data_IF_743515274197
#
_entry.id   IF_743515274197
#
_cell.length_a   1.000
_cell.length_b   1.000
_cell.length_c   1.000
_cell.angle_alpha   90.00
_cell.angle_beta   90.00
_cell.angle_gamma   90.00
#
_symmetry.space_group_name_H-M   'P 1'
#
loop_
_entity.id
_entity.type
_entity.pdbx_description
1 polymer ?
#
# COMPACT_ATOMS: atom_id res chain seq x y z
N UNK A 1 46.77 -1.04 24.32
CA UNK A 1 47.55 -0.70 25.63
C UNK A 1 47.27 -1.53 26.83
N UNK A 2 48.12 -2.67 27.00
CA UNK A 2 48.05 -3.68 28.12
C UNK A 2 49.47 -4.16 28.82
N UNK A 3 50.44 -3.48 28.56
CA UNK A 3 51.53 -3.91 28.50
C UNK A 3 51.93 -3.30 30.64
N UNK A 4 50.91 -2.46 30.66
CA UNK A 4 51.00 -2.00 32.16
C UNK A 4 50.79 -3.24 33.54
N UNK A 5 50.07 -4.11 33.01
CA UNK A 5 49.60 -4.35 34.14
C UNK A 5 50.49 -5.89 34.34
N UNK A 6 51.32 -6.68 33.39
CA UNK A 6 51.85 -6.95 33.84
C UNK A 6 53.11 -7.12 34.42
N UNK A 7 53.94 -5.91 34.22
CA UNK A 7 54.60 -5.40 35.15
C UNK A 7 54.37 -5.38 36.69
N UNK A 8 52.96 -5.03 37.05
CA UNK A 8 52.58 -4.24 38.16
C UNK A 8 52.44 -5.47 39.10
N UNK A 9 51.86 -6.48 38.30
CA UNK A 9 51.60 -7.58 38.87
C UNK A 9 53.15 -8.57 39.68
N UNK A 10 54.09 -8.52 39.13
CA UNK A 10 55.06 -8.55 39.50
C UNK A 10 56.27 -7.89 40.50
N UNK A 11 56.26 -6.74 40.51
CA UNK A 11 56.43 -5.61 41.50
C UNK A 11 55.74 -6.14 42.78
N UNK A 12 54.07 -5.86 42.48
CA UNK A 12 53.55 -6.56 43.47
C UNK A 12 54.13 -7.56 44.44
N UNK A 13 53.70 -8.55 43.98
CA UNK A 13 54.54 -10.26 44.15
C UNK A 13 55.88 -9.97 44.70
N UNK A 14 57.16 -9.26 44.17
CA UNK A 14 58.33 -9.27 44.98
C UNK A 14 57.91 -8.04 46.03
N UNK A 15 57.73 -7.17 46.02
CA UNK A 15 57.25 -6.55 47.37
C UNK A 15 56.90 -7.34 48.44
N UNK A 16 55.39 -8.35 48.12
CA UNK A 16 55.16 -9.00 49.25
C UNK A 16 56.08 -10.11 49.63
N UNK A 17 57.02 -10.57 48.60
CA UNK A 17 57.98 -11.73 49.34
C UNK A 17 58.77 -11.14 50.10
N UNK A 18 59.42 -9.82 49.60
CA UNK A 18 60.22 -8.83 50.80
C UNK A 18 59.76 -8.46 52.09
N UNK A 19 58.46 -8.55 52.04
CA UNK A 19 57.84 -7.64 53.33
C UNK A 19 58.08 -9.17 54.03
N UNK A 20 57.73 -10.15 53.92
CA UNK A 20 57.73 -11.92 54.29
C UNK A 20 59.13 -11.66 55.20
N UNK A 21 60.27 -11.82 54.32
CA UNK A 21 61.59 -11.55 54.75
C UNK A 21 61.99 -10.76 55.78
N UNK A 22 61.35 -9.68 55.40
CA UNK A 22 61.50 -8.62 56.58
C UNK A 22 61.19 -9.20 58.29
N UNK A 23 59.85 -9.25 58.06
CA UNK A 23 58.72 -9.42 59.01
C UNK A 23 59.38 -10.74 59.90
N UNK A 24 59.90 -11.61 59.22
CA UNK A 24 60.69 -13.18 59.39
C UNK A 24 61.44 -12.67 60.37
N UNK A 25 62.37 -12.16 59.80
CA UNK A 25 64.09 -11.07 60.28
C UNK A 25 63.69 -10.33 62.00
N UNK A 26 62.68 -9.73 61.50
CA UNK A 26 62.47 -9.08 62.64
C UNK A 26 62.04 -9.89 63.95
N UNK A 27 60.88 -10.52 63.97
CA UNK A 27 60.12 -11.38 64.81
C UNK A 27 60.80 -13.29 65.22
N UNK A 28 62.27 -13.09 64.73
CA UNK A 28 62.92 -14.36 64.96
C UNK A 28 62.03 -15.69 64.44
N UNK A 29 61.27 -15.68 63.29
CA UNK A 29 60.70 -16.85 62.79
C UNK A 29 61.34 -17.79 63.36
N UNK A 30 60.54 -19.45 64.30
CA UNK A 30 61.44 -20.59 64.33
C UNK A 30 61.66 -21.18 62.87
N UNK A 31 62.76 -21.95 62.76
CA UNK A 31 63.25 -22.50 61.56
C UNK A 31 62.03 -23.19 60.60
N UNK A 32 61.48 -23.79 61.18
CA UNK A 32 59.74 -24.34 60.57
C UNK A 32 59.18 -23.34 59.68
N UNK A 33 59.28 -22.10 60.42
CA UNK A 33 58.05 -21.00 59.77
C UNK A 33 58.52 -20.43 58.40
N UNK A 34 59.87 -20.06 57.82
CA UNK A 34 60.43 -20.20 56.55
C UNK A 34 59.82 -21.08 55.78
N UNK A 35 59.91 -21.97 55.69
CA UNK A 35 59.44 -23.32 54.68
C UNK A 35 57.95 -23.50 54.55
N UNK A 36 57.28 -22.66 55.74
CA UNK A 36 55.79 -22.88 55.63
C UNK A 36 54.97 -21.87 55.29
N UNK A 37 56.05 -20.26 55.11
CA UNK A 37 55.51 -19.08 54.24
C UNK A 37 55.83 -19.46 52.95
N UNK A 38 57.25 -20.04 52.25
CA UNK A 38 57.62 -19.99 51.33
C UNK A 38 56.67 -20.98 50.78
N UNK A 39 56.28 -22.21 51.21
CA UNK A 39 54.78 -22.86 51.07
C UNK A 39 54.09 -21.88 50.33
N UNK A 40 53.36 -21.42 51.56
CA UNK A 40 51.82 -20.60 51.16
C UNK A 40 52.70 -19.40 50.22
N UNK A 41 53.18 -18.99 49.93
CA UNK A 41 53.58 -18.06 48.80
C UNK A 41 53.18 -18.79 47.89
N UNK A 42 53.97 -20.36 47.13
CA UNK A 42 53.63 -21.10 46.31
C UNK A 42 52.43 -21.59 46.20
N UNK A 43 51.58 -21.60 46.74
CA UNK A 43 50.11 -22.01 46.87
C UNK A 43 49.36 -20.86 46.39
N UNK A 44 49.73 -19.98 46.84
CA UNK A 44 48.98 -18.16 46.12
C UNK A 44 49.67 -18.16 45.09
N UNK A 45 50.45 -18.02 44.45
CA UNK A 45 50.99 -17.86 43.25
C UNK A 45 50.17 -18.78 42.30
N UNK A 46 50.91 -20.15 42.43
CA UNK A 46 50.04 -21.68 41.44
C UNK A 46 48.61 -21.01 41.84
N UNK A 47 47.90 -20.86 42.41
CA UNK A 47 46.31 -20.86 42.51
C UNK A 47 45.43 -19.34 41.79
N UNK A 48 46.84 -18.35 41.71
CA UNK A 48 46.37 -17.31 41.01
C UNK A 48 46.86 -17.44 39.79
N UNK A 49 47.86 -18.18 39.20
CA UNK A 49 47.87 -19.19 37.95
C UNK A 49 47.04 -20.03 37.11
N UNK A 50 46.99 -20.75 38.21
CA UNK A 50 45.08 -21.14 37.79
C UNK A 50 44.17 -20.99 37.57
N UNK A 51 43.83 -19.90 38.28
CA UNK A 51 42.54 -19.07 38.25
C UNK A 51 43.02 -18.02 37.08
N UNK A 52 44.08 -17.72 36.33
CA UNK A 52 44.10 -16.93 35.18
C UNK A 52 44.11 -17.71 33.64
N UNK A 53 44.33 -19.20 34.27
CA UNK A 53 44.49 -20.35 33.08
C UNK A 53 43.27 -20.44 32.95
N UNK A 54 42.44 -20.12 33.87
CA UNK A 54 40.86 -20.30 33.95
C UNK A 54 40.30 -19.08 33.54
N UNK A 55 40.31 -18.16 33.07
CA UNK A 55 39.83 -16.87 32.44
C UNK A 55 40.85 -16.50 31.36
N UNK A 56 41.51 -17.69 30.86
CA UNK A 56 41.79 -16.95 29.27
C UNK A 56 40.59 -16.65 28.56
N UNK A 57 40.16 -15.97 28.46
CA UNK A 57 39.77 -15.41 26.59
C UNK A 57 39.82 -16.77 25.86
N UNK A 58 39.20 -17.33 25.05
CA UNK A 58 39.23 -18.26 23.76
C UNK A 58 39.79 -17.04 23.13
N UNK A 59 41.11 -16.99 22.78
CA UNK A 59 41.40 -16.06 21.77
C UNK A 59 41.64 -17.08 20.63
N UNK A 60 41.18 -17.54 19.73
CA UNK A 60 41.50 -17.98 18.28
C UNK A 60 42.94 -17.76 18.01
N UNK A 61 43.73 -18.98 17.54
CA UNK A 61 45.26 -18.58 17.59
C UNK A 61 45.25 -18.02 16.20
N UNK A 62 44.80 -17.02 15.63
CA UNK A 62 44.41 -16.11 14.54
C UNK A 62 44.97 -15.25 15.56
N UNK A 63 45.20 -14.27 16.61
CA UNK A 63 45.43 -13.14 16.84
C UNK A 63 47.18 -13.29 17.43
N UNK A 64 47.96 -14.16 17.06
CA UNK A 64 49.65 -14.20 17.17
C UNK A 64 49.84 -13.92 16.33
N UNK A 65 50.47 -12.05 16.34
CA UNK A 65 51.58 -11.73 14.91
C UNK A 65 52.41 -12.85 14.84
N UNK A 66 52.26 -13.97 13.93
CA UNK A 66 53.60 -14.24 12.98
C UNK A 66 53.49 -13.59 11.55
N UNK A 67 54.90 -13.59 11.24
CA UNK A 67 54.59 -12.97 9.78
C UNK A 67 53.90 -13.67 8.74
N UNK A 68 52.93 -13.01 8.49
CA UNK A 68 52.09 -13.63 7.33
C UNK A 68 52.80 -14.37 6.61
N UNK A 69 53.06 -15.83 6.65
CA UNK A 69 52.77 -16.27 5.20
C UNK A 69 51.59 -15.82 4.02
N UNK A 70 52.10 -15.90 2.73
CA UNK A 70 50.36 -15.51 2.04
C UNK A 70 49.51 -16.38 2.34
N UNK A 71 48.61 -16.34 2.75
CA UNK A 71 47.24 -16.75 3.17
C UNK A 71 47.44 -18.00 2.24
N UNK A 72 47.29 -19.02 1.85
CA UNK A 72 46.33 -20.16 0.55
C UNK A 72 45.53 -19.48 0.09
N UNK A 73 44.67 -19.04 -1.12
CA UNK A 73 43.84 -18.10 -1.40
C UNK A 73 42.28 -19.17 -0.95
N UNK A 74 41.44 -18.68 -0.28
CA UNK A 74 40.61 -19.35 0.64
C UNK A 74 39.57 -19.66 -0.92
N UNK A 75 39.26 -20.80 -0.85
CA UNK A 75 39.02 -21.98 -2.09
C UNK A 75 37.46 -21.03 -1.19
N UNK A 76 36.75 -20.03 -2.39
CA UNK A 76 35.83 -19.98 -1.96
C UNK A 76 34.66 -21.19 -2.91
N UNK A 77 34.15 -21.86 -1.99
CA UNK A 77 33.20 -22.59 -2.46
C UNK A 77 31.67 -22.05 -2.78
N UNK A 78 31.60 -21.59 -3.46
CA UNK A 78 30.31 -20.37 -4.10
C UNK A 78 29.74 -20.66 -5.52
N UNK A 79 28.69 -20.79 -5.68
CA UNK A 79 27.53 -20.66 -6.42
C UNK A 79 26.25 -19.54 -6.22
N UNK A 80 26.40 -18.74 -7.90
CA UNK A 80 25.39 -18.22 -7.81
C UNK A 80 24.06 -18.78 -8.39
N UNK A 81 22.78 -18.77 -7.70
CA UNK A 81 21.54 -19.28 -8.24
C UNK A 81 20.87 -17.67 -8.56
N UNK A 82 20.46 -17.88 -9.63
CA UNK A 82 19.71 -16.98 -10.44
C UNK A 82 18.26 -17.13 -11.10
N UNK A 83 17.37 -16.85 -10.30
CA UNK A 83 15.72 -16.67 -10.85
C UNK A 83 15.39 -18.11 -11.01
N UNK A 84 15.90 -19.21 -9.77
CA UNK A 84 14.91 -20.54 -10.35
C UNK A 84 13.97 -20.55 -9.39
N UNK A 85 12.50 -21.00 -10.50
CA UNK A 85 11.41 -21.81 -9.96
C UNK A 85 11.11 -21.94 -8.64
N UNK A 86 10.00 -21.59 -8.02
CA UNK A 86 10.02 -22.33 -6.60
C UNK A 86 8.44 -22.20 -6.67
N UNK A 87 7.91 -23.21 -5.85
CA UNK A 87 6.17 -23.33 -5.87
C UNK A 87 5.73 -22.30 -4.90
N UNK A 88 4.46 -21.62 -4.94
CA UNK A 88 4.25 -21.08 -3.94
C UNK A 88 2.60 -21.99 -3.40
N UNK A 89 2.10 -21.18 -2.48
CA UNK A 89 0.73 -21.76 -1.73
C UNK A 89 -0.32 -21.59 -2.91
N UNK A 90 0.04 -20.98 -4.03
CA UNK A 90 -1.08 -20.69 -5.21
C UNK A 90 -0.49 -21.48 -6.98
N UNK A 91 -1.17 -22.12 -7.12
CA UNK A 91 -0.35 -23.05 -8.26
C UNK A 91 -0.20 -22.63 -9.63
N UNK A 92 -0.94 -21.29 -9.81
CA UNK A 92 -0.38 -20.44 -11.14
C UNK A 92 0.64 -19.50 -10.75
N UNK A 93 1.20 -19.79 -9.63
CA UNK A 93 2.30 -18.30 -9.42
C UNK A 93 3.52 -19.17 -8.83
N UNK A 94 4.11 -18.71 -9.36
CA UNK A 94 6.19 -19.42 -9.25
C UNK A 94 6.75 -18.48 -8.58
N UNK A 95 7.25 -18.34 -7.77
CA UNK A 95 8.73 -17.73 -7.12
C UNK A 95 10.26 -18.11 -7.32
N UNK A 96 10.76 -16.68 -7.76
CA UNK A 96 12.20 -16.55 -8.12
C UNK A 96 12.80 -16.34 -7.54
N UNK A 97 13.96 -17.43 -7.09
CA UNK A 97 14.66 -17.12 -6.13
C UNK A 97 16.35 -16.76 -6.82
N UNK A 98 16.69 -15.75 -6.25
CA UNK A 98 18.01 -15.42 -6.38
C UNK A 98 18.81 -15.72 -5.43
N UNK A 99 20.01 -16.28 -5.11
CA UNK A 99 20.92 -16.55 -3.62
C UNK A 99 22.32 -16.67 -4.18
N UNK A 100 23.10 -16.53 -3.23
CA UNK A 100 24.56 -17.01 -3.87
C UNK A 100 24.67 -18.25 -2.69
N UNK A 101 25.16 -19.44 -3.13
CA UNK A 101 25.19 -20.75 -2.30
C UNK A 101 26.51 -21.01 -1.96
N UNK A 102 26.71 -21.09 -0.36
CA UNK A 102 28.00 -21.64 0.18
C UNK A 102 27.90 -22.83 0.88
N UNK A 103 28.78 -23.85 0.49
CA UNK A 103 28.95 -24.79 1.13
C UNK A 103 30.49 -25.30 1.82
N UNK A 104 30.04 -26.43 2.49
CA UNK A 104 31.57 -26.74 3.15
C UNK A 104 31.69 -28.50 3.09
N UNK A 105 32.53 -28.93 2.04
CA UNK A 105 32.45 -30.86 2.24
C UNK A 105 32.75 -31.32 3.96
N UNK A 106 31.83 -31.93 4.06
CA UNK A 106 32.09 -32.99 5.83
C UNK A 106 33.11 -34.11 5.27
N UNK A 107 33.85 -34.75 6.39
CA UNK A 107 34.72 -35.98 5.74
C UNK A 107 33.69 -37.18 5.60
N UNK A 108 33.89 -36.95 4.04
CA UNK A 108 33.22 -38.19 3.53
C UNK A 108 33.80 -39.96 3.69
N UNK A 109 33.60 -40.86 4.33
CA UNK A 109 34.09 -42.00 4.49
C UNK A 109 34.94 -42.48 2.76
N UNK A 110 35.52 -42.94 3.32
CA UNK A 110 36.74 -43.19 1.88
C UNK A 110 36.34 -44.17 0.90
N UNK A 111 35.32 -44.85 1.00
CA UNK A 111 34.21 -45.68 -0.09
C UNK A 111 33.29 -44.92 -0.44
N UNK A 112 33.18 -43.56 -0.16
CA UNK A 112 32.30 -42.95 -0.88
C UNK A 112 32.40 -42.51 -2.15
N UNK A 113 31.55 -42.67 -2.92
CA UNK A 113 31.29 -41.91 -4.54
C UNK A 113 31.95 -40.44 -4.93
N UNK A 114 32.20 -39.97 -5.35
CA UNK A 114 32.60 -38.92 -6.35
C UNK A 114 31.25 -37.92 -6.56
N UNK A 115 31.20 -36.96 -5.99
CA UNK A 115 29.63 -35.99 -6.20
C UNK A 115 29.90 -35.17 -6.50
N UNK A 116 29.17 -34.25 -7.35
CA UNK A 116 29.42 -33.35 -7.53
C UNK A 116 29.10 -32.05 -6.30
N UNK A 117 29.96 -31.58 -5.50
CA UNK A 117 29.30 -30.88 -4.31
C UNK A 117 28.69 -30.08 -4.34
N UNK A 118 28.45 -28.86 -5.70
CA UNK A 118 28.08 -27.73 -5.88
C UNK A 118 26.76 -27.64 -6.10
N UNK A 119 26.78 -29.35 -7.36
CA UNK A 119 25.15 -29.12 -7.36
C UNK A 119 24.38 -30.01 -6.26
N UNK A 120 24.87 -30.70 -5.37
CA UNK A 120 24.33 -31.05 -4.34
C UNK A 120 24.14 -29.97 -3.14
N UNK A 121 24.71 -29.11 -3.30
CA UNK A 121 24.27 -28.02 -2.00
C UNK A 121 23.56 -26.60 -2.99
N UNK A 122 23.53 -26.97 -4.31
CA UNK A 122 22.27 -26.13 -4.84
C UNK A 122 20.96 -26.75 -4.83
N UNK A 123 20.86 -28.08 -4.61
CA UNK A 123 19.95 -29.05 -4.30
C UNK A 123 19.04 -28.87 -2.97
N UNK A 124 19.89 -29.18 -1.93
CA UNK A 124 19.91 -28.85 -0.68
C UNK A 124 19.53 -27.70 -0.24
N UNK A 125 19.77 -26.86 -0.81
CA UNK A 125 19.26 -25.32 -0.75
C UNK A 125 17.70 -24.80 -1.00
N UNK A 126 17.16 -25.82 -2.68
CA UNK A 126 16.05 -25.72 -3.09
C UNK A 126 15.23 -26.79 -2.85
N UNK A 127 15.52 -27.87 -2.19
CA UNK A 127 14.40 -28.29 -1.01
C UNK A 127 14.15 -27.55 -0.03
N UNK A 128 15.27 -26.84 1.02
CA UNK A 128 14.94 -26.39 1.88
C UNK A 128 13.92 -24.83 1.90
N UNK A 129 14.48 -24.53 0.65
CA UNK A 129 13.75 -23.18 0.33
C UNK A 129 11.73 -23.74 -0.38
N UNK A 130 12.06 -24.41 -1.13
CA UNK A 130 10.37 -25.45 -1.47
C UNK A 130 9.86 -25.58 -0.11
N UNK A 131 9.92 -25.86 0.58
CA UNK A 131 9.06 -26.55 2.20
C UNK A 131 8.78 -25.05 2.34
N UNK A 132 9.55 -24.19 2.24
CA UNK A 132 9.17 -22.38 2.83
C UNK A 132 8.45 -22.01 1.66
N UNK A 133 8.69 -21.95 1.11
CA UNK A 133 7.60 -20.96 -0.13
C UNK A 133 6.26 -21.97 -0.35
N UNK A 134 6.26 -23.01 -0.67
CA UNK A 134 4.71 -23.87 -0.31
C UNK A 134 3.71 -23.59 -0.04
N UNK A 135 4.32 -22.83 1.49
CA UNK A 135 3.34 -22.41 2.36
C UNK A 135 2.64 -20.72 2.33
N UNK A 136 3.45 -20.09 0.97
CA UNK A 136 3.82 -18.81 1.10
C UNK A 136 2.57 -17.94 0.02
N UNK A 137 1.87 -17.11 0.23
CA UNK A 137 1.54 -16.45 -0.49
C UNK A 137 1.91 -15.19 -1.32
N UNK A 138 1.71 -15.79 -2.79
CA UNK A 138 2.78 -14.99 -3.40
C UNK A 138 2.47 -13.10 -3.47
N UNK A 139 1.08 -13.04 -2.83
CA UNK A 139 0.89 -11.13 -2.56
C UNK A 139 1.86 -10.81 -1.38
N UNK A 140 2.49 -11.77 -0.41
CA UNK A 140 2.81 -11.10 1.07
C UNK A 140 4.95 -11.66 0.24
N UNK A 141 5.26 -11.77 -0.73
CA UNK A 141 6.76 -12.19 -0.66
C UNK A 141 7.87 -11.59 -0.08
N UNK A 142 7.91 -10.46 0.17
CA UNK A 142 8.56 -9.48 0.93
C UNK A 142 8.89 -9.96 2.13
N UNK A 143 7.80 -10.83 3.47
CA UNK A 143 7.45 -11.63 4.48
C UNK A 143 8.15 -12.66 4.09
N UNK A 144 8.10 -13.47 2.93
CA UNK A 144 8.46 -14.82 3.30
C UNK A 144 10.18 -14.52 2.65
N UNK A 145 10.59 -14.00 1.90
CA UNK A 145 12.26 -13.43 1.53
C UNK A 145 12.89 -13.40 3.28
N UNK A 146 12.16 -12.64 4.03
CA UNK A 146 13.08 -12.56 4.93
C UNK A 146 12.83 -13.57 5.98
N UNK A 147 12.12 -14.18 6.30
CA UNK A 147 11.69 -15.78 6.66
C UNK A 147 13.24 -16.68 6.22
N UNK A 148 13.01 -16.57 4.84
CA UNK A 148 14.10 -17.48 3.57
C UNK A 148 14.91 -17.30 4.01
N UNK A 149 15.37 -16.19 4.32
CA UNK A 149 16.97 -15.51 4.30
C UNK A 149 17.41 -16.35 5.91
N UNK A 150 16.51 -15.87 6.81
CA UNK A 150 16.77 -16.56 8.32
C UNK A 150 17.45 -17.70 8.01
N UNK A 151 16.10 -18.86 7.51
CA UNK A 151 16.28 -19.98 7.42
C UNK A 151 17.91 -20.41 6.67
N UNK A 152 18.10 -20.03 5.73
CA UNK A 152 19.06 -20.21 4.35
C UNK A 152 20.13 -20.12 5.22
N UNK A 153 20.21 -18.87 5.39
CA UNK A 153 21.71 -18.26 6.58
C UNK A 153 22.40 -19.29 7.46
N UNK A 154 21.78 -20.36 7.87
CA UNK A 154 22.53 -21.51 8.54
C UNK A 154 23.43 -22.38 8.11
N UNK A 155 24.58 -23.08 8.37
CA UNK A 155 25.15 -24.24 7.44
C UNK A 155 24.53 -25.19 8.24
N UNK A 156 23.80 -26.09 7.00
CA UNK A 156 22.91 -27.22 7.42
C UNK A 156 23.49 -28.49 6.90
N UNK A 157 23.50 -29.81 7.41
CA UNK A 157 23.69 -30.89 6.73
C UNK A 157 22.83 -30.88 5.45
N UNK A 158 23.13 -31.58 4.29
CA UNK A 158 22.37 -32.29 3.55
C UNK A 158 22.09 -33.62 3.77
N UNK A 159 20.75 -34.03 3.10
CA UNK A 159 20.44 -35.38 3.23
C UNK A 159 21.04 -36.54 3.49
N UNK A 160 22.73 -36.17 2.63
CA UNK A 160 23.38 -37.40 1.95
C UNK A 160 24.40 -36.93 3.07
N UNK A 161 24.50 -36.16 4.03
CA UNK A 161 25.58 -35.80 5.29
C UNK A 161 27.25 -36.06 4.50
N UNK A 162 27.14 -34.90 3.52
CA UNK A 162 28.15 -34.84 2.92
C UNK A 162 28.95 -33.60 2.68
N UNK A 163 27.70 -32.80 2.90
CA UNK A 163 28.27 -31.12 2.83
C UNK A 163 27.32 -30.64 4.08
N UNK A 164 27.62 -29.46 4.32
CA UNK A 164 27.19 -28.61 4.81
C UNK A 164 26.88 -27.03 4.05
N UNK A 165 25.47 -26.62 3.44
CA UNK A 165 25.30 -25.77 2.82
C UNK A 165 24.70 -24.33 3.56
N UNK A 166 24.89 -23.07 2.84
CA UNK A 166 23.97 -22.33 3.38
C UNK A 166 23.85 -21.31 2.09
N UNK A 167 22.71 -20.56 2.00
CA UNK A 167 23.00 -19.50 1.14
C UNK A 167 22.81 -17.93 2.10
N UNK A 168 23.29 -16.71 1.21
CA UNK A 168 23.51 -15.51 1.68
C UNK A 168 23.23 -14.96 0.15
N UNK A 169 22.41 -13.75 0.60
CA UNK A 169 21.85 -12.63 -0.54
C UNK A 169 20.78 -12.94 -1.27
N UNK A 170 19.83 -13.67 -0.32
CA UNK A 170 18.43 -14.33 -0.61
C UNK A 170 17.75 -13.38 -1.28
N UNK A 171 17.22 -13.74 -2.29
CA UNK A 171 16.19 -12.66 -3.17
C UNK A 171 14.82 -13.49 -3.44
N UNK A 172 13.55 -13.04 -3.31
CA UNK A 172 12.41 -14.03 -3.70
C UNK A 172 11.43 -12.83 -4.35
N UNK A 173 11.32 -13.18 -6.15
CA UNK A 173 10.65 -12.04 -6.80
C UNK A 173 9.66 -13.13 -7.61
N UNK A 174 8.48 -12.56 -8.02
CA UNK A 174 7.85 -12.77 -9.08
C UNK A 174 7.99 -12.57 -10.48
N UNK A 175 7.84 -13.17 -11.72
CA UNK A 175 7.44 -12.89 -12.83
C UNK A 175 6.51 -11.05 -12.90
N UNK A 176 7.13 -10.06 -13.52
CA UNK A 176 6.44 -9.59 -13.42
C UNK A 176 5.14 -9.04 -14.11
N UNK A 177 4.64 -10.23 -15.35
CA UNK A 177 2.99 -10.52 -15.61
C UNK A 177 2.42 -10.24 -14.35
N UNK A 178 3.00 -11.79 -13.41
CA UNK A 178 1.59 -12.16 -12.16
C UNK A 178 1.79 -11.28 -11.01
N UNK A 179 2.96 -10.08 -10.66
CA UNK A 179 2.86 -8.80 -9.76
C UNK A 179 2.05 -8.06 -10.70
N UNK A 180 2.16 -7.73 -11.73
CA UNK A 180 0.81 -6.83 -12.16
C UNK A 180 -0.40 -7.33 -12.21
N UNK A 181 -0.77 -9.00 -12.60
CA UNK A 181 -1.90 -9.27 -12.05
C UNK A 181 -2.61 -9.31 -10.68
N UNK A 182 -1.44 -9.79 -9.65
CA UNK A 182 -2.22 -9.88 -8.30
C UNK A 182 -2.57 -7.91 -8.25
N UNK A 183 -1.41 -7.06 -8.28
CA UNK A 183 -2.16 -5.85 -8.17
C UNK A 183 -3.45 -5.68 -8.66
N UNK A 184 -3.62 -5.96 -9.99
CA UNK A 184 -4.77 -5.51 -10.63
C UNK A 184 -6.24 -6.35 -9.84
N UNK A 185 -5.66 -7.48 -9.37
CA UNK A 185 -6.82 -8.52 -8.26
C UNK A 185 -6.89 -7.81 -7.25
N UNK A 186 -5.80 -7.62 -6.29
CA UNK A 186 -5.63 -6.85 -5.36
C UNK A 186 -6.88 -5.44 -5.64
N UNK A 187 -6.28 -4.31 -6.50
CA UNK A 187 -7.25 -3.08 -7.06
C UNK A 187 -9.08 -3.96 -6.79
N UNK A 188 -9.41 -4.80 -7.89
CA UNK A 188 -10.54 -4.98 -7.89
C UNK A 188 -11.15 -5.33 -6.79
N UNK A 189 -10.32 -6.39 -5.72
CA UNK A 189 -11.02 -6.38 -4.28
C UNK A 189 -11.57 -5.14 -3.69
N UNK A 190 -10.51 -4.57 -3.61
CA UNK A 190 -10.70 -3.18 -2.70
C UNK A 190 -12.29 -2.27 -3.20
N UNK A 191 -11.88 -2.26 -4.62
CA UNK A 191 -12.88 -1.58 -5.24
C UNK A 191 -14.42 -2.17 -4.62
N UNK A 192 -14.34 -3.41 -4.99
CA UNK A 192 -15.68 -4.39 -4.63
C UNK A 192 -16.06 -3.77 -2.91
N UNK A 193 -15.23 -4.02 -2.26
CA UNK A 193 -15.23 -4.23 -1.08
C UNK A 193 -15.64 -2.57 -0.10
N UNK A 194 -15.30 -1.68 -1.33
CA UNK A 194 -15.94 -0.01 -1.15
C UNK A 194 -17.09 -0.35 -1.26
N UNK A 195 -17.63 -0.38 -2.59
CA UNK A 195 -19.17 -0.04 -3.55
C UNK A 195 -19.80 -0.80 -2.46
N UNK A 196 -19.23 -2.10 -2.05
CA UNK A 196 -20.24 -2.69 -1.30
C UNK A 196 -20.66 -2.47 0.41
N UNK A 197 -19.73 -1.56 0.79
CA UNK A 197 -19.67 -0.72 1.78
C UNK A 197 -20.62 0.69 1.54
N UNK A 198 -20.29 1.05 0.93
CA UNK A 198 -21.71 2.32 0.24
C UNK A 198 -22.86 1.67 -0.41
N UNK A 199 -22.96 0.96 -0.81
CA UNK A 199 -24.47 0.28 -1.24
C UNK A 199 -24.64 -0.23 0.62
N UNK A 200 -24.33 -0.88 1.20
CA UNK A 200 -24.83 -1.08 2.51
C UNK A 200 -24.96 0.06 3.03
N UNK A 201 -24.02 1.25 3.16
CA UNK A 201 -24.31 2.48 3.62
C UNK A 201 -25.89 3.38 3.13
N UNK A 202 -25.74 3.41 1.63
CA UNK A 202 -27.41 4.37 1.22
C UNK A 202 -28.25 2.70 1.57
N UNK A 203 -28.41 1.63 1.68
CA UNK A 203 -29.55 0.63 1.74
C UNK A 203 -29.82 0.83 3.37
N UNK A 204 -28.91 0.98 4.71
CA UNK A 204 -29.10 1.06 5.95
C UNK A 204 -29.95 2.83 5.91
N UNK A 205 -29.34 3.52 4.96
CA UNK A 205 -29.53 5.16 5.36
C UNK A 205 -30.99 5.27 4.84
N UNK A 206 -31.45 4.26 3.78
CA UNK A 206 -33.02 4.20 3.36
C UNK A 206 -33.93 3.73 4.56
N UNK A 207 -33.45 2.68 4.62
CA UNK A 207 -34.22 1.84 6.16
C UNK A 207 -34.32 2.21 7.12
N UNK A 208 -32.89 3.38 7.56
CA UNK A 208 -33.42 4.23 8.39
C UNK A 208 -34.28 5.49 8.33
N UNK A 209 -34.29 5.93 7.49
CA UNK A 209 -35.23 7.29 6.98
C UNK A 209 -36.30 6.68 6.76
N UNK A 210 -36.56 5.34 6.33
CA UNK A 210 -38.10 4.82 5.89
C UNK A 210 -39.12 4.23 7.32
N UNK A 211 -37.72 3.40 8.08
CA UNK A 211 -38.36 2.66 9.33
C UNK A 211 -38.63 3.58 10.64
N UNK A 212 -37.49 4.35 10.49
CA UNK A 212 -37.44 5.62 12.08
C UNK A 212 -38.26 6.86 12.09
N UNK A 213 -37.49 6.97 11.07
CA UNK A 213 -37.30 8.45 10.52
C UNK A 213 -39.00 8.52 10.25
N UNK A 214 -39.11 8.44 8.72
CA UNK A 214 -40.28 9.13 8.21
C UNK A 214 -42.12 7.92 8.58
N UNK A 215 -41.89 7.01 9.44
CA UNK A 215 -42.35 6.06 9.90
C UNK A 215 -43.89 6.71 9.89
N UNK A 216 -43.52 7.73 10.85
CA UNK A 216 -45.26 8.34 11.55
C UNK A 216 -44.57 10.25 11.39
N UNK A 217 -45.64 10.80 11.57
CA UNK A 217 -45.63 12.38 11.77
C UNK A 217 -44.54 12.68 12.44
N UNK A 218 -45.00 11.93 13.80
CA UNK A 218 -44.18 12.08 15.07
C UNK A 218 -42.74 11.91 14.95
N UNK A 219 -42.30 10.73 14.29
CA UNK A 219 -41.01 10.88 13.94
C UNK A 219 -40.15 11.71 13.16
N UNK A 220 -40.49 11.93 12.79
CA UNK A 220 -40.85 13.02 11.58
C UNK A 220 -39.95 14.44 12.23
N UNK A 221 -40.74 14.73 13.07
CA UNK A 221 -40.98 16.07 13.48
C UNK A 221 -39.81 16.23 14.94
N UNK A 222 -40.00 15.03 15.34
CA UNK A 222 -38.53 14.52 16.33
C UNK A 222 -37.50 14.61 15.85
N UNK A 223 -37.24 13.88 14.64
CA UNK A 223 -36.32 13.80 13.81
C UNK A 223 -35.57 15.03 13.34
N UNK A 224 -36.34 15.68 12.85
CA UNK A 224 -36.46 16.99 12.27
C UNK A 224 -35.61 18.56 13.46
N UNK A 225 -36.35 17.91 14.54
CA UNK A 225 -36.22 19.14 15.48
C UNK A 225 -34.39 18.93 16.54
N UNK A 226 -33.97 17.54 16.13
CA UNK A 226 -32.84 17.12 16.62
C UNK A 226 -31.86 17.17 15.54
N UNK A 227 -32.43 17.56 14.20
CA UNK A 227 -31.24 18.01 13.24
C UNK A 227 -31.07 19.57 13.15
N UNK A 228 -31.77 20.64 13.93
CA UNK A 228 -32.12 21.35 13.67
C UNK A 228 -31.90 22.31 14.76
N UNK A 229 -31.26 22.11 15.75
CA UNK A 229 -30.96 22.31 16.99
C UNK A 229 -31.95 22.95 17.79
N UNK A 230 -33.10 22.15 17.74
CA UNK A 230 -34.29 22.52 18.60
C UNK A 230 -34.79 23.41 18.18
N UNK A 231 -35.14 24.32 17.21
CA UNK A 231 -35.77 25.05 16.94
C UNK A 231 -37.09 25.28 16.51
N UNK A 232 -38.09 25.20 17.75
CA UNK A 232 -39.43 24.62 17.48
C UNK A 232 -40.34 25.04 16.72
N UNK A 233 -40.17 26.99 16.65
CA UNK A 233 -41.05 27.32 15.64
C UNK A 233 -40.93 26.95 14.11
N UNK A 234 -40.25 26.53 13.43
CA UNK A 234 -39.67 26.20 12.32
C UNK A 234 -40.35 24.96 12.54
N UNK A 235 -40.25 23.70 13.11
CA UNK A 235 -40.32 22.83 13.21
C UNK A 235 -42.48 23.04 13.12
N UNK A 236 -42.80 23.50 13.66
CA UNK A 236 -44.13 23.70 14.13
C UNK A 236 -44.41 24.11 12.60
N UNK A 237 -43.80 25.08 12.00
CA UNK A 237 -44.55 25.25 10.60
C UNK A 237 -44.38 24.62 9.26
N UNK A 238 -43.12 23.25 9.21
CA UNK A 238 -43.35 22.32 9.07
C UNK A 238 -43.77 21.57 9.08
N UNK A 239 -44.92 21.14 10.03
CA UNK A 239 -45.67 20.02 10.52
C UNK A 239 -46.57 19.34 8.82
N UNK A 240 -46.85 20.23 8.20
CA UNK A 240 -47.67 19.72 7.21
C UNK A 240 -46.99 19.29 5.97
N UNK A 241 -45.79 19.59 5.56
CA UNK A 241 -44.20 18.87 4.87
C UNK A 241 -43.99 17.65 4.95
N UNK A 242 -43.42 17.79 6.72
CA UNK A 242 -43.39 16.72 7.56
C UNK A 242 -44.19 15.30 7.42
N UNK A 243 -45.51 15.57 7.48
CA UNK A 243 -46.55 15.06 7.65
C UNK A 243 -47.34 14.24 5.91
N UNK A 244 -46.70 15.15 4.62
CA UNK A 244 -46.70 14.86 3.14
C UNK A 244 -45.35 13.59 2.89
N UNK A 245 -44.52 14.14 3.12
CA UNK A 245 -43.16 13.66 3.04
C UNK A 245 -43.13 12.23 4.17
N UNK A 246 -43.69 12.21 5.35
CA UNK A 246 -44.41 10.65 6.13
C UNK A 246 -45.00 9.97 5.24
N UNK A 247 -46.20 10.47 4.77
CA UNK A 247 -47.33 10.05 4.21
C UNK A 247 -46.78 9.46 2.90
N UNK A 248 -46.10 10.15 2.08
CA UNK A 248 -45.45 9.55 0.38
C UNK A 248 -44.10 8.48 0.96
N UNK A 249 -43.34 8.29 1.73
CA UNK A 249 -42.65 7.34 2.22
C UNK A 249 -43.17 6.18 2.05
N UNK A 250 -44.42 5.71 2.88
CA UNK A 250 -45.46 4.77 2.95
C UNK A 250 -46.38 4.31 2.48
N UNK A 251 -46.38 5.28 1.33
CA UNK A 251 -47.66 5.17 0.37
C UNK A 251 -48.68 4.86 0.75
N UNK A 252 -49.49 6.03 2.16
CA UNK A 252 -50.46 5.98 2.90
C UNK A 252 -50.75 7.33 2.52
N UNK A 253 -52.42 7.47 2.61
CA UNK A 253 -52.80 8.67 2.55
C UNK A 253 -52.57 9.59 3.97
N UNK A 254 -52.65 11.03 3.53
CA UNK A 254 -52.72 12.13 4.87
C UNK A 254 -53.27 11.74 6.04
N UNK A 255 -53.32 11.74 7.22
CA UNK A 255 -54.15 11.21 8.39
C UNK A 255 -54.73 13.12 8.49
N UNK A 256 -55.87 12.67 8.68
CA UNK A 256 -57.14 13.78 8.84
C UNK A 256 -56.97 14.44 9.65
N UNK A 257 -56.27 14.38 11.13
CA UNK A 257 -56.21 15.29 12.25
C UNK A 257 -54.99 16.28 11.48
N UNK A 258 -53.96 15.73 10.59
CA UNK A 258 -53.02 16.52 9.98
C UNK A 258 -53.30 17.46 8.32
N UNK A 259 -54.33 16.79 7.59
CA UNK A 259 -54.95 17.54 6.72
C UNK A 259 -54.88 19.36 6.62
N UNK A 260 -55.05 19.72 7.60
CA UNK A 260 -55.53 21.26 7.97
C UNK A 260 -54.07 21.79 7.81
N UNK A 261 -52.80 21.12 7.70
CA UNK A 261 -51.39 21.38 8.05
C UNK A 261 -50.84 21.68 6.75
N UNK A 262 -51.45 20.56 5.62
CA UNK A 262 -51.23 20.18 4.43
C UNK A 262 -52.02 21.58 3.21
N UNK A 263 -50.54 21.83 2.42
CA UNK A 263 -50.97 22.74 1.78
C UNK A 263 -51.54 22.07 0.80
N UNK A 264 -52.75 22.92 0.15
CA UNK A 264 -53.49 22.34 -0.72
C UNK A 264 -54.86 21.63 -0.50
N UNK A 265 -54.39 20.39 1.10
CA UNK A 265 -55.60 19.69 1.83
C UNK A 265 -56.44 20.80 2.56
N UNK A 266 -55.68 21.96 3.20
CA UNK A 266 -56.64 22.57 4.07
C UNK A 266 -57.72 23.88 3.32
N UNK A 267 -57.72 23.48 2.29
CA UNK A 267 -59.32 23.83 1.31
C UNK A 267 -60.19 22.91 1.40
N UNK A 268 -60.87 22.92 2.39
CA UNK A 268 -62.49 22.57 2.47
C UNK A 268 -63.01 23.57 1.94
N UNK A 269 -63.43 23.53 0.56
CA UNK A 269 -64.78 24.19 0.20
C UNK A 269 -65.98 23.87 1.58
N UNK A 270 -66.24 24.94 2.25
CA UNK A 270 -67.31 25.19 3.09
C UNK A 270 -68.73 24.39 2.12
N UNK A 271 -69.36 23.16 2.66
CA UNK A 271 -70.33 22.77 1.68
C UNK A 271 -71.39 23.97 1.55
N UNK A 272 -71.14 24.42 0.27
CA UNK A 272 -72.25 25.03 -0.67
C UNK A 272 -73.52 24.15 -0.85
N UNK A 273 -74.32 24.94 -0.17
CA UNK A 273 -75.58 24.55 -0.41
C UNK A 273 -75.35 23.89 -2.12
N UNK A 274 -77.00 23.14 -2.14
CA UNK A 274 -77.05 22.23 -3.79
C UNK A 274 -78.04 23.63 -4.22
N UNK A 275 -77.16 24.41 -4.71
CA UNK A 275 -78.22 25.42 -5.56
C UNK A 275 -78.15 24.43 -7.08
N UNK A 276 -79.86 24.43 -6.96
CA UNK A 276 -80.27 23.47 -7.98
C UNK A 276 -80.28 25.11 -9.32
N UNK A 277 -79.43 24.62 -10.47
CA UNK A 277 -79.71 25.34 -11.35
C UNK A 277 -80.36 24.50 -12.51
N UNK A 278 -81.25 24.54 -13.20
CA UNK A 278 -82.27 23.63 -13.83
C UNK A 278 -81.53 23.80 -15.56
N UNK A 279 -80.65 22.09 -15.74
CA UNK A 279 -80.02 21.70 -16.80
C UNK A 279 -80.79 22.55 -18.26
N UNK A 280 -80.82 23.35 -18.60
CA UNK A 280 -81.23 23.66 -19.94
C UNK A 280 -80.34 22.67 -20.94
N UNK A 281 -81.79 22.13 -21.65
CA UNK A 281 -80.86 21.69 -22.71
C UNK A 281 -80.54 22.22 -23.83
N UNK A 282 -78.76 21.96 -24.01
CA UNK A 282 -78.19 22.82 -24.79
C UNK A 282 -78.06 21.83 -26.39
N UNK A 283 -79.02 22.23 -26.75
CA UNK A 283 -78.51 21.47 -28.22
C UNK A 283 -77.44 21.68 -28.97
N UNK A 284 -76.90 21.09 -28.99
CA UNK A 284 -75.62 20.84 -30.37
C UNK A 284 -75.71 20.44 -31.73
N UNK A 285 -75.40 21.79 -31.92
CA UNK A 285 -75.65 21.59 -33.75
C UNK A 285 -73.93 21.37 -34.04
N UNK A 286 -73.79 20.85 -34.82
CA UNK A 286 -72.17 19.98 -35.10
C UNK A 286 -72.51 21.07 -36.24
N UNK A 287 -71.22 22.06 -35.27
CA UNK A 287 -69.99 22.55 -36.10
C UNK A 287 -69.29 21.76 -36.53
N UNK A 288 -68.73 21.67 -37.90
CA UNK A 288 -67.71 20.63 -37.86
C UNK A 288 -66.39 21.67 -38.15
N UNK A 289 -65.70 21.18 -36.96
CA UNK A 289 -64.31 21.82 -36.45
C UNK A 289 -63.69 20.60 -37.24
N UNK A 290 -62.64 20.81 -38.16
CA UNK A 290 -62.00 20.37 -39.11
C UNK A 290 -60.76 19.69 -37.82
N UNK A 291 -60.62 18.83 -37.61
CA UNK A 291 -59.31 18.04 -36.92
C UNK A 291 -58.34 18.17 -38.29
N UNK A 292 -57.96 18.97 -38.62
CA UNK A 292 -56.37 19.42 -38.65
C UNK A 292 -55.56 18.48 -37.62
N UNK A 293 -55.11 17.12 -37.74
CA UNK A 293 -54.70 16.16 -36.82
C UNK A 293 -52.53 17.38 -36.76
N UNK A 294 -53.19 17.74 -34.88
CA UNK A 294 -52.23 18.08 -33.98
C UNK A 294 -51.31 17.22 -33.90
N UNK A 295 -49.98 17.83 -35.36
CA UNK A 295 -48.59 17.26 -35.30
C UNK A 295 -48.54 17.05 -33.99
N UNK A 296 -48.08 15.99 -33.14
CA UNK A 296 -47.66 14.94 -32.57
C UNK A 296 -46.03 15.84 -32.31
N UNK A 297 -45.76 17.36 -31.24
CA UNK A 297 -44.58 17.91 -31.25
C UNK A 297 -43.80 17.20 -30.82
N UNK A 298 -42.86 16.52 -31.73
CA UNK A 298 -41.70 16.16 -32.17
C UNK A 298 -40.79 16.86 -30.64
N UNK A 299 -40.82 15.82 -29.55
CA UNK A 299 -39.98 16.41 -28.40
C UNK A 299 -38.59 16.70 -28.60
N UNK A 300 -37.80 18.11 -28.78
CA UNK A 300 -36.80 18.33 -29.16
C UNK A 300 -35.93 17.43 -28.83
N UNK A 301 -35.21 16.92 -29.72
CA UNK A 301 -33.81 15.67 -29.06
C UNK A 301 -33.22 16.59 -29.23
N UNK A 302 -32.48 17.18 -27.89
CA UNK A 302 -31.70 17.55 -27.15
C UNK A 302 -30.09 17.12 -27.78
N UNK A 303 -29.28 17.61 -28.75
CA UNK A 303 -28.10 17.22 -29.06
C UNK A 303 -26.96 17.47 -27.68
N UNK A 304 -25.78 16.48 -27.37
CA UNK A 304 -25.05 16.61 -26.27
C UNK A 304 -24.92 18.26 -26.62
N UNK A 305 -24.29 19.03 -27.67
CA UNK A 305 -23.61 20.21 -28.37
C UNK A 305 -25.15 21.39 -27.53
N UNK A 306 -26.12 21.28 -27.47
CA UNK A 306 -27.28 21.95 -27.03
C UNK A 306 -26.96 22.54 -25.62
N UNK A 307 -26.75 21.08 -24.45
CA UNK A 307 -26.66 21.26 -23.37
C UNK A 307 -24.98 21.66 -22.97
N UNK A 308 -24.29 21.61 -23.59
CA UNK A 308 -23.03 22.27 -23.56
C UNK A 308 -22.88 24.26 -23.87
N UNK A 309 -23.40 24.30 -25.20
CA UNK A 309 -24.22 25.53 -25.06
C UNK A 309 -25.21 25.96 -24.12
N UNK A 310 -26.09 25.50 -23.58
CA UNK A 310 -26.39 26.44 -22.47
C UNK A 310 -25.31 26.26 -21.39
N UNK A 311 -24.98 25.46 -21.04
CA UNK A 311 -23.92 25.84 -19.76
C UNK A 311 -22.83 26.63 -19.96
N UNK A 312 -22.26 26.94 -21.33
CA UNK A 312 -21.32 28.34 -21.93
C UNK A 312 -21.97 29.63 -21.55
N UNK A 313 -23.47 29.73 -21.69
CA UNK A 313 -24.05 30.56 -22.11
C UNK A 313 -24.66 30.77 -20.68
N UNK A 314 -25.04 30.11 -19.55
CA UNK A 314 -25.30 30.35 -17.86
C UNK A 314 -23.89 30.85 -17.35
N UNK A 315 -22.98 30.47 -17.96
CA UNK A 315 -21.60 30.91 -17.14
C UNK A 315 -21.17 32.54 -18.09
N UNK A 316 -21.99 33.41 -18.67
CA UNK A 316 -21.47 34.21 -19.11
C UNK A 316 -21.05 34.42 -20.28
N UNK A 317 -20.68 33.43 -20.97
CA UNK A 317 -19.83 33.38 -22.01
C UNK A 317 -20.24 33.46 -23.22
N UNK A 318 -20.58 34.70 -24.04
CA UNK A 318 -21.31 34.67 -25.33
C UNK A 318 -20.66 34.11 -26.40
N UNK A 319 -21.63 33.49 -27.33
CA UNK A 319 -21.60 32.59 -28.99
C UNK A 319 -20.16 33.50 -29.58
N UNK A 320 -20.27 34.52 -29.70
CA UNK A 320 -19.10 35.73 -30.00
C UNK A 320 -17.84 35.96 -29.38
N UNK A 321 -17.78 34.87 -28.01
CA UNK A 321 -16.45 35.15 -27.29
C UNK A 321 -15.56 34.22 -27.79
N UNK A 322 -14.07 34.73 -28.13
CA UNK A 322 -12.79 34.36 -28.61
C UNK A 322 -12.69 32.88 -27.53
N UNK A 323 -12.76 33.29 -26.03
CA UNK A 323 -12.72 32.24 -24.91
C UNK A 323 -13.15 31.15 -25.22
N UNK A 324 -14.11 31.12 -25.76
CA UNK A 324 -15.73 29.98 -26.00
C UNK A 324 -14.79 28.95 -27.15
N UNK A 325 -13.95 29.42 -27.86
CA UNK A 325 -13.74 28.91 -29.09
C UNK A 325 -12.45 28.09 -29.00
N UNK A 326 -11.43 28.69 -28.25
CA UNK A 326 -10.62 28.20 -27.62
C UNK A 326 -10.75 26.87 -26.38
N UNK A 327 -11.88 26.86 -25.91
CA UNK A 327 -12.74 25.95 -24.89
C UNK A 327 -12.72 25.16 -25.35
N UNK A 328 -13.89 25.50 -26.39
CA UNK A 328 -14.40 24.35 -27.03
C UNK A 328 -13.74 23.63 -28.65
N UNK A 329 -12.51 23.87 -28.65
CA UNK A 329 -11.17 23.43 -29.62
C UNK A 329 -10.44 22.19 -28.27
N UNK A 330 -10.30 22.83 -26.77
CA UNK A 330 -9.72 21.98 -25.91
C UNK A 330 -10.54 20.60 -25.81
N UNK A 331 -11.89 21.35 -25.74
CA UNK A 331 -12.85 19.93 -25.26
C UNK A 331 -13.15 19.16 -26.75
N UNK A 332 -13.21 19.68 -27.60
CA UNK A 332 -13.15 18.54 -29.21
C UNK A 332 -11.67 17.58 -28.73
N UNK A 333 -10.71 17.87 -28.34
CA UNK A 333 -9.56 17.58 -28.50
C UNK A 333 -9.55 16.72 -27.51
N UNK A 334 -9.82 16.28 -26.07
CA UNK A 334 -9.84 16.08 -25.05
C UNK A 334 -10.91 14.81 -25.18
N UNK A 335 -11.74 15.39 -25.74
CA UNK A 335 -13.11 14.06 -26.10
C UNK A 335 -12.42 13.39 -27.22
N UNK A 336 -11.60 13.53 -27.81
CA UNK A 336 -11.38 12.61 -29.18
C UNK A 336 -10.21 11.82 -28.34
N UNK A 337 -9.14 12.14 -27.82
CA UNK A 337 -8.07 11.47 -27.30
C UNK A 337 -8.99 10.30 -25.81
N UNK A 338 -9.63 10.39 -25.46
CA UNK A 338 -10.64 9.96 -24.14
C UNK A 338 -11.21 8.90 -24.70
N UNK A 339 -11.58 8.53 -26.50
CA UNK A 339 -12.15 7.51 -27.20
C UNK A 339 -13.70 8.23 -27.13
N UNK A 340 -13.90 9.15 -26.69
CA UNK A 340 -15.70 9.99 -27.30
C UNK A 340 -15.64 10.85 -28.23
N UNK A 341 -15.68 9.57 -29.01
CA UNK A 341 -15.28 10.09 -30.86
C UNK A 341 -17.01 11.09 -31.25
N UNK A 342 -17.99 10.23 -30.86
CA UNK A 342 -19.26 10.24 -31.01
C UNK A 342 -19.39 11.82 -30.82
N UNK A 343 -18.89 12.29 -29.43
CA UNK A 343 -19.46 13.55 -28.74
C UNK A 343 -18.42 14.63 -29.63
N UNK A 344 -16.91 14.30 -29.72
CA UNK A 344 -16.32 15.07 -30.14
C UNK A 344 -16.74 15.50 -31.78
N UNK A 345 -17.30 14.45 -32.41
CA UNK A 345 -17.66 14.60 -33.88
C UNK A 345 -19.29 16.00 -33.73
N UNK A 346 -19.88 15.56 -33.19
CA UNK A 346 -21.27 16.45 -32.22
C UNK A 346 -20.61 17.80 -32.24
N UNK A 347 -19.73 17.37 -31.41
CA UNK A 347 -19.05 19.12 -30.88
C UNK A 347 -18.37 19.61 -32.79
N UNK A 348 -18.60 19.01 -33.31
CA UNK A 348 -17.89 20.02 -34.82
C UNK A 348 -16.26 19.71 -34.87
N UNK A 349 -15.44 18.79 -34.06
CA UNK A 349 -13.82 18.38 -34.58
C UNK A 349 -13.84 17.73 -35.85
N UNK A 350 -13.31 17.94 -36.71
CA UNK A 350 -12.45 17.18 -37.93
C UNK A 350 -11.19 16.78 -37.39
N UNK A 351 -11.99 15.24 -37.93
CA UNK A 351 -10.37 14.37 -37.35
C UNK A 351 -9.31 14.87 -38.33
N UNK A 352 -7.24 14.83 -37.76
CA UNK A 352 -6.42 15.13 -39.01
C UNK A 352 -6.88 13.96 -39.77
N UNK A 353 -6.57 14.81 -41.19
CA UNK A 353 -6.44 13.70 -42.31
C UNK A 353 -5.49 12.83 -42.29
N UNK A 354 -5.61 11.33 -41.71
CA UNK A 354 -4.00 10.41 -42.39
C UNK A 354 -3.57 11.02 -43.65
N UNK A 355 -2.63 11.59 -43.72
CA UNK A 355 -1.68 11.62 -44.60
C UNK A 355 -1.39 10.09 -44.81
N UNK A 356 -2.02 9.56 -46.02
CA UNK A 356 -1.11 8.15 -46.93
C UNK A 356 -0.07 8.09 -46.84
N UNK A 357 0.43 6.90 -46.30
CA UNK A 357 2.02 6.63 -46.53
C UNK A 357 2.51 6.83 -47.59
N UNK A 358 3.50 7.80 -48.24
CA UNK A 358 3.82 7.89 -49.19
C UNK A 358 4.89 6.60 -49.71
N UNK A 359 4.62 5.97 -50.40
CA UNK A 359 5.34 4.98 -51.16
C UNK A 359 6.18 5.24 -52.51
N UNK A 360 7.18 5.80 -51.88
CA UNK A 360 8.00 6.71 -52.58
C UNK A 360 9.41 5.37 -52.44
N UNK A 361 9.62 4.64 -53.94
CA UNK A 361 10.36 4.03 -54.21
C UNK A 361 11.97 3.99 -53.46
N UNK A 362 13.12 3.38 -53.18
CA UNK A 362 14.41 3.82 -52.45
C UNK A 362 15.19 2.77 -53.44
N UNK A 363 15.83 4.34 -54.18
CA UNK A 363 17.10 4.72 -54.93
C UNK A 363 18.21 5.20 -54.22
N UNK A 364 19.36 4.52 -53.94
CA UNK A 364 20.42 4.57 -53.73
C UNK A 364 21.24 5.49 -54.17
N UNK A 365 21.71 6.42 -54.26
CA UNK A 365 23.12 7.67 -54.43
C UNK A 365 23.30 9.09 -53.68
N UNK A 366 23.89 9.31 -52.89
CA UNK A 366 25.24 10.22 -53.06
C UNK A 366 25.30 10.22 -51.71
N UNK A 367 27.08 9.90 -51.85
CA UNK A 367 28.02 10.27 -50.29
C UNK A 367 29.06 11.44 -50.17
N UNK A 368 28.31 12.36 -49.11
CA UNK A 368 29.11 13.25 -48.27
C UNK A 368 29.71 14.28 -49.45
N UNK A 369 30.42 15.10 -48.35
CA UNK A 369 30.70 15.30 -47.65
C UNK A 369 30.63 16.84 -47.04
N UNK A 370 30.16 17.50 -45.19
CA UNK A 370 30.88 18.78 -44.78
C UNK A 370 29.65 19.20 -44.23
N UNK A 371 29.58 19.90 -42.83
CA UNK A 371 30.66 19.82 -41.65
C UNK A 371 30.05 20.90 -40.54
N UNK A 372 30.87 20.99 -39.56
CA UNK A 372 30.04 21.68 -38.73
C UNK A 372 29.36 22.72 -38.48
N UNK A 373 28.61 23.09 -37.60
CA UNK A 373 28.47 24.18 -36.14
C UNK A 373 27.06 23.92 -35.65
N UNK A 374 27.57 24.11 -34.03
CA UNK A 374 26.63 24.88 -32.97
C UNK A 374 25.03 24.59 -33.20
N UNK A 375 24.37 24.26 -32.00
CA UNK A 375 24.92 24.87 -30.54
C UNK A 375 23.79 24.30 -28.93
N UNK A 376 24.22 23.47 -28.37
CA UNK A 376 23.63 23.21 -27.08
C UNK A 376 23.23 24.33 -26.34
N UNK A 377 22.06 24.59 -26.18
CA UNK A 377 21.38 25.23 -25.20
C UNK A 377 20.01 24.44 -24.58
N UNK A 378 20.63 23.31 -23.13
CA UNK A 378 19.93 23.01 -22.27
C UNK A 378 19.51 24.50 -21.59
N UNK A 379 18.14 24.73 -21.60
CA UNK A 379 17.45 25.63 -20.23
C UNK A 379 16.99 24.77 -19.80
N UNK A 380 17.35 24.81 -18.21
CA UNK A 380 16.94 24.16 -17.27
C UNK A 380 15.95 25.60 -16.91
N UNK A 381 14.77 24.85 -16.61
CA UNK A 381 13.53 25.40 -15.76
C UNK A 381 13.54 24.77 -14.50
N UNK A 382 14.04 25.81 -13.72
CA UNK A 382 13.83 25.77 -12.24
C UNK A 382 12.30 25.64 -11.53
N UNK A 383 11.94 24.77 -11.10
CA UNK A 383 10.73 24.32 -10.21
C UNK A 383 10.96 25.61 -8.95
N UNK A 384 9.96 25.99 -8.20
CA UNK A 384 10.12 26.73 -7.02
C UNK A 384 9.56 25.90 -6.07
N UNK A 385 9.90 25.81 -5.01
CA UNK A 385 9.46 24.98 -3.47
C UNK A 385 8.12 25.37 -3.13
N UNK A 386 7.09 24.53 -3.13
CA UNK A 386 6.25 24.51 -2.13
C UNK A 386 6.37 24.40 -0.24
N UNK A 387 5.64 25.43 0.10
CA UNK A 387 5.83 25.61 1.86
C UNK A 387 4.90 24.38 2.00
N UNK A 388 5.67 24.15 2.93
CA UNK A 388 5.41 23.29 4.14
C UNK A 388 4.24 23.66 5.57
N UNK A 389 3.38 22.62 5.68
CA UNK A 389 2.91 22.75 6.80
C UNK A 389 2.63 23.62 7.92
N UNK A 390 1.15 23.95 8.20
CA UNK A 390 0.45 24.29 9.41
C UNK A 390 -0.04 23.10 10.08
N UNK A 391 -0.09 23.16 11.62
CA UNK A 391 -0.99 21.95 12.01
C UNK A 391 -1.63 22.65 13.18
N UNK A 392 -2.46 22.79 13.60
CA UNK A 392 -2.23 21.87 15.29
C UNK A 392 -3.42 20.69 15.59
N UNK A 393 -2.76 20.03 16.54
CA UNK A 393 -3.51 19.58 17.95
C UNK A 393 -5.01 19.18 17.54
N UNK A 394 -5.37 17.53 17.86
CA UNK A 394 -6.16 17.42 18.84
C UNK A 394 -5.96 15.97 19.75
N UNK A 395 -5.81 16.65 21.13
CA UNK A 395 -5.97 14.98 22.08
C UNK A 395 -7.16 14.78 22.96
N UNK A 396 -6.85 13.15 22.95
CA UNK A 396 -8.34 12.67 23.55
C UNK A 396 -8.63 11.47 23.43
N UNK A 397 -8.01 10.43 24.20
CA UNK A 397 -8.49 9.29 24.88
C UNK A 397 -9.17 10.02 26.20
N UNK A 398 -10.05 9.00 26.26
CA UNK A 398 -10.23 8.27 27.42
C UNK A 398 -11.32 7.24 26.93
N UNK A 399 -11.00 5.72 26.81
CA UNK A 399 -11.36 4.52 28.32
C UNK A 399 -12.84 4.63 28.86
N UNK A 400 -13.60 3.84 28.73
CA UNK A 400 -14.75 3.43 29.37
C UNK A 400 -14.68 2.04 29.68
N UNK A 401 -14.79 1.42 31.12
CA UNK A 401 -15.48 0.01 31.58
C UNK A 401 -17.09 -0.02 30.87
#
# INVERSE_FOLDING_TARGET
MSSGHSTMTGFLAAIVALLLVITGLVTEWPYWAWPAAAAALAAATSTLLWIQRRRTPFIPPECTLEPQSPLPPVERWEQVLKRVPLPTAKPDYDCLLSATVRWRPEDAPAWAPVVNYAGLAVNAILERASQVTAGADPTRLSLTEHVLSGELAVMESDDTGRLLAMAVDVRLTLSDEDRERLQKLATVRKNEAVWEHERRWEISRRSYLSDDVLKTTGSAVVWWLAKNDDKIDKTVSDIGLLTELASAANDQPVPRDFQRFVPGLSEVPEPEEPVWEPCEEAEWEPEEAGWEAEEAAEEPVFRPEDYFRMAMDASGVGEDDAERLLFMDRVRDAAWVTGLHDFAVDLGYEPPREEEPDTGDPNPSDSGPGDASEGNQESSREEPPMRSSFGPHFNGDPSYD
#
